data_IF_285802231348
#
_entry.id   IF_285802231348
#
_cell.length_a   1.000
_cell.length_b   1.000
_cell.length_c   1.000
_cell.angle_alpha   90.00
_cell.angle_beta   90.00
_cell.angle_gamma   90.00
#
_symmetry.space_group_name_H-M   'P 1'
#
loop_
_entity.id
_entity.type
_entity.pdbx_description
1 polymer ?
#
# COMPACT_ATOMS: atom_id res chain seq x y z
N UNK A 1 35.95 -14.43 39.74
CA UNK A 1 37.29 -15.88 39.56
C UNK A 1 37.85 -16.38 38.50
N UNK A 2 38.79 -15.99 37.78
CA UNK A 2 39.53 -16.45 36.20
C UNK A 2 38.96 -15.55 35.64
N UNK A 3 39.76 -15.58 34.54
CA UNK A 3 41.31 -15.46 34.18
C UNK A 3 41.72 -14.76 33.23
N UNK A 4 43.00 -13.78 33.63
CA UNK A 4 43.68 -12.97 32.68
C UNK A 4 44.62 -14.24 31.64
N UNK A 5 44.45 -13.40 30.39
CA UNK A 5 45.33 -13.59 29.30
C UNK A 5 45.94 -12.20 28.38
N UNK A 6 46.62 -11.70 29.27
CA UNK A 6 47.53 -11.09 28.24
C UNK A 6 48.31 -11.44 27.40
N UNK A 7 47.65 -11.03 26.21
CA UNK A 7 49.19 -11.56 24.81
C UNK A 7 49.56 -10.15 24.03
N UNK A 8 50.63 -9.64 24.53
CA UNK A 8 51.65 -8.54 24.50
C UNK A 8 52.01 -9.30 22.23
N UNK A 9 51.36 -8.88 21.65
CA UNK A 9 52.60 -9.13 19.82
C UNK A 9 52.45 -7.76 19.18
N UNK A 10 53.73 -7.65 19.72
CA UNK A 10 54.48 -6.99 18.68
C UNK A 10 54.35 -6.06 17.78
N UNK A 11 54.52 -4.89 17.02
CA UNK A 11 55.05 -4.37 16.25
C UNK A 11 55.36 -4.53 15.22
N UNK A 12 54.34 -4.85 14.08
CA UNK A 12 54.86 -4.85 12.55
C UNK A 12 54.89 -3.61 11.67
N UNK A 13 55.58 -2.72 12.06
CA UNK A 13 55.83 -1.61 10.74
C UNK A 13 56.22 -2.40 9.74
N UNK A 14 55.31 -2.27 8.79
CA UNK A 14 55.79 -2.56 7.29
C UNK A 14 54.93 -1.48 6.97
N UNK A 15 55.80 -0.40 5.86
CA UNK A 15 55.43 0.80 4.91
C UNK A 15 54.36 0.64 4.13
N UNK A 16 53.37 0.82 3.83
CA UNK A 16 51.92 1.30 3.18
C UNK A 16 52.62 2.16 1.96
N UNK A 17 53.51 1.99 1.29
CA UNK A 17 54.30 3.10 0.40
C UNK A 17 52.67 2.91 -0.74
N UNK A 18 52.14 4.05 -0.83
CA UNK A 18 51.23 4.66 -1.53
C UNK A 18 52.08 4.47 -3.05
N UNK A 19 52.71 3.20 -3.38
CA UNK A 19 53.35 3.37 -4.61
C UNK A 19 52.02 3.91 -5.62
N UNK A 20 52.12 5.44 -6.06
CA UNK A 20 51.69 6.05 -6.81
C UNK A 20 51.93 4.56 -8.26
N UNK A 21 50.82 4.23 -8.49
CA UNK A 21 50.29 3.70 -9.33
C UNK A 21 50.47 4.86 -10.52
N UNK A 22 51.08 5.25 -11.59
CA UNK A 22 51.36 6.10 -12.63
C UNK A 22 50.04 5.72 -13.66
N UNK A 23 48.87 5.58 -12.83
CA UNK A 23 47.70 5.12 -13.89
C UNK A 23 47.66 7.14 -15.00
N UNK A 24 48.10 6.90 -16.09
CA UNK A 24 48.22 8.12 -17.05
C UNK A 24 47.27 9.14 -16.95
N UNK A 25 47.44 10.19 -16.47
CA UNK A 25 45.86 11.25 -16.54
C UNK A 25 45.23 10.99 -17.35
N UNK A 26 45.33 10.81 -18.34
CA UNK A 26 44.43 10.71 -19.63
C UNK A 26 43.24 9.67 -18.89
N UNK A 27 43.92 8.70 -18.40
CA UNK A 27 43.11 7.39 -17.94
C UNK A 27 41.53 7.67 -16.82
N UNK A 28 41.78 9.60 -16.54
CA UNK A 28 41.02 9.82 -15.38
C UNK A 28 39.64 10.55 -16.29
N UNK A 29 40.52 11.52 -17.36
CA UNK A 29 39.68 12.11 -18.17
C UNK A 29 39.16 11.32 -19.37
N UNK A 30 39.55 10.46 -19.92
CA UNK A 30 38.06 9.31 -20.46
C UNK A 30 37.15 8.68 -18.98
N UNK A 31 37.63 8.43 -18.44
CA UNK A 31 36.43 7.58 -17.19
C UNK A 31 35.99 9.02 -16.70
N UNK A 32 35.62 10.26 -16.70
CA UNK A 32 34.75 11.72 -16.64
C UNK A 32 34.55 11.98 -17.76
N UNK A 33 34.96 11.92 -18.72
CA UNK A 33 34.19 12.00 -20.29
C UNK A 33 33.09 10.98 -20.14
N UNK A 34 33.46 9.85 -20.11
CA UNK A 34 32.61 8.52 -19.73
C UNK A 34 31.27 8.75 -19.37
N UNK A 35 31.81 9.01 -17.70
CA UNK A 35 30.58 9.28 -16.87
C UNK A 35 29.53 10.35 -17.66
N UNK A 36 30.35 11.90 -18.01
CA UNK A 36 29.59 12.30 -18.72
C UNK A 36 28.15 12.28 -19.79
N UNK A 37 28.98 11.32 -20.20
CA UNK A 37 27.89 10.89 -21.91
C UNK A 37 26.88 9.95 -21.32
N UNK A 38 27.02 9.02 -20.05
CA UNK A 38 26.51 8.10 -19.55
C UNK A 38 25.10 9.07 -18.93
N UNK A 39 25.55 9.88 -18.29
CA UNK A 39 24.85 11.08 -17.91
C UNK A 39 23.54 11.67 -18.50
N UNK A 40 24.40 12.08 -19.75
CA UNK A 40 23.65 12.86 -21.08
C UNK A 40 22.81 11.82 -21.69
N UNK A 41 23.05 10.47 -21.45
CA UNK A 41 22.02 9.75 -22.50
C UNK A 41 21.16 9.02 -21.43
N UNK A 42 21.13 9.05 -19.93
CA UNK A 42 20.00 8.72 -19.23
C UNK A 42 18.96 10.07 -19.22
N UNK A 43 19.97 11.17 -19.02
CA UNK A 43 18.83 12.08 -19.43
C UNK A 43 18.17 12.66 -20.52
N UNK A 44 18.47 11.65 -21.60
CA UNK A 44 17.83 12.10 -22.95
C UNK A 44 16.96 10.81 -22.90
N UNK A 45 17.38 9.58 -22.31
CA UNK A 45 16.30 8.76 -22.01
C UNK A 45 15.12 9.31 -21.48
N UNK A 46 15.51 9.79 -19.94
CA UNK A 46 14.23 10.31 -19.16
C UNK A 46 13.68 11.56 -20.10
N UNK A 47 14.52 12.38 -21.12
CA UNK A 47 13.42 13.15 -21.76
C UNK A 47 12.82 12.99 -22.55
N UNK A 48 12.84 11.50 -23.20
CA UNK A 48 11.82 10.69 -23.99
C UNK A 48 10.10 10.79 -23.39
N UNK A 49 9.33 11.00 -24.15
CA UNK A 49 7.74 10.81 -23.33
C UNK A 49 7.85 9.35 -23.26
N UNK A 50 7.12 9.10 -21.95
CA UNK A 50 6.45 7.29 -22.21
C UNK A 50 6.41 6.19 -23.03
N UNK A 51 6.22 5.90 -23.38
CA UNK A 51 5.74 4.41 -24.59
C UNK A 51 3.88 4.79 -24.23
N UNK A 52 3.75 4.51 -25.50
CA UNK A 52 1.95 5.01 -25.15
C UNK A 52 1.42 6.03 -25.43
N UNK A 53 2.41 7.28 -25.15
CA UNK A 53 1.62 8.79 -25.15
C UNK A 53 2.22 9.53 -26.20
N UNK A 54 0.93 9.85 -27.13
CA UNK A 54 1.00 10.91 -28.40
C UNK A 54 0.69 12.07 -28.34
N UNK A 55 1.53 12.68 -29.08
CA UNK A 55 2.12 14.07 -29.03
C UNK A 55 0.01 14.77 -29.09
N UNK A 56 0.11 15.91 -27.95
CA UNK A 56 -1.26 16.65 -27.86
C UNK A 56 -1.04 18.21 -28.27
N UNK A 57 -0.13 18.51 -27.94
CA UNK A 57 0.61 19.74 -28.07
C UNK A 57 1.60 20.22 -27.92
N UNK A 58 2.53 21.57 -27.50
CA UNK A 58 3.82 21.73 -27.87
C UNK A 58 4.10 21.74 -25.96
N UNK A 59 4.89 20.37 -25.97
CA UNK A 59 5.66 20.09 -24.83
C UNK A 59 4.70 18.81 -24.00
N UNK A 60 3.27 18.98 -24.39
CA UNK A 60 2.42 18.42 -24.16
C UNK A 60 2.20 16.81 -24.67
N UNK A 61 2.32 15.99 -23.98
CA UNK A 61 1.54 14.76 -24.67
C UNK A 61 0.66 13.60 -23.56
N UNK A 62 -0.45 13.20 -24.61
CA UNK A 62 -1.45 12.17 -23.80
C UNK A 62 -1.20 11.06 -23.88
N UNK A 63 -1.93 10.33 -22.98
CA UNK A 63 -2.14 8.65 -23.67
C UNK A 63 -3.66 8.46 -23.31
N UNK A 64 -3.98 8.44 -24.60
CA UNK A 64 -5.79 8.07 -24.74
C UNK A 64 -6.22 7.25 -24.50
N UNK A 65 -5.89 6.02 -23.52
CA UNK A 65 -6.12 5.39 -22.58
C UNK A 65 -6.64 5.71 -21.46
N UNK A 66 -5.61 6.03 -20.84
CA UNK A 66 -5.39 6.75 -19.65
C UNK A 66 -6.00 8.13 -19.20
N UNK A 67 -6.20 8.50 -20.39
CA UNK A 67 -6.83 9.91 -20.02
C UNK A 67 -5.92 10.65 -19.59
N UNK A 68 -4.44 10.76 -19.10
CA UNK A 68 -3.20 11.31 -18.28
C UNK A 68 -2.48 11.83 -19.73
N UNK A 69 -2.08 12.99 -19.38
CA UNK A 69 -0.68 14.05 -20.09
C UNK A 69 0.01 13.94 -18.98
N UNK A 70 1.16 14.12 -19.99
CA UNK A 70 2.26 14.47 -19.59
C UNK A 70 3.25 15.04 -19.92
N UNK A 71 3.68 16.21 -19.41
CA UNK A 71 4.48 17.46 -19.32
C UNK A 71 5.72 17.33 -19.54
N UNK A 72 6.43 17.35 -20.92
CA UNK A 72 8.20 17.52 -21.16
C UNK A 72 8.48 18.38 -20.50
N UNK A 73 7.91 19.78 -20.14
CA UNK A 73 9.32 20.74 -19.59
C UNK A 73 9.14 20.02 -17.94
N UNK A 74 8.14 19.81 -17.15
CA UNK A 74 8.00 19.41 -15.58
C UNK A 74 8.51 17.75 -15.56
N UNK A 75 8.33 17.17 -16.67
CA UNK A 75 8.54 15.50 -16.66
C UNK A 75 7.22 15.10 -15.66
N UNK A 76 6.18 15.60 -15.24
CA UNK A 76 4.98 15.11 -14.49
C UNK A 76 3.77 14.63 -15.55
N UNK A 77 3.23 14.03 -14.50
CA UNK A 77 1.66 13.52 -14.93
C UNK A 77 0.75 14.51 -14.72
N UNK A 78 -0.44 14.68 -15.23
CA UNK A 78 -1.53 15.75 -15.23
C UNK A 78 -3.27 14.80 -15.57
N UNK A 79 -4.08 14.81 -14.45
CA UNK A 79 -5.09 14.61 -14.94
C UNK A 79 -6.01 16.10 -15.67
N UNK A 80 -6.69 15.77 -16.81
CA UNK A 80 -7.35 17.16 -17.27
C UNK A 80 -8.93 17.01 -16.23
N UNK A 81 -9.31 17.76 -15.56
CA UNK A 81 -10.67 18.02 -14.85
C UNK A 81 -11.52 18.95 -15.50
N UNK A 82 -12.63 17.97 -15.94
CA UNK A 82 -13.70 19.27 -16.98
C UNK A 82 -14.29 20.09 -15.84
N UNK A 83 -14.52 19.58 -15.03
CA UNK A 83 -15.45 20.44 -14.20
C UNK A 83 -14.83 21.84 -13.57
N UNK A 84 -13.49 21.35 -13.09
CA UNK A 84 -12.57 22.42 -12.86
C UNK A 84 -12.19 23.28 -14.19
N UNK A 85 -11.98 22.48 -15.27
CA UNK A 85 -11.35 23.17 -16.40
C UNK A 85 -9.61 23.47 -16.08
N UNK A 86 -9.19 22.73 -15.16
CA UNK A 86 -7.79 22.51 -14.84
C UNK A 86 -6.95 21.00 -14.94
N UNK A 87 -6.00 21.30 -14.91
CA UNK A 87 -4.47 20.01 -15.22
C UNK A 87 -4.78 20.43 -14.03
N UNK A 88 -4.71 18.99 -13.19
CA UNK A 88 -4.56 18.28 -11.49
C UNK A 88 -3.01 17.61 -11.68
N UNK A 89 -1.80 18.12 -10.92
CA UNK A 89 -0.88 17.20 -10.83
C UNK A 89 -0.83 15.83 -10.72
N UNK A 90 -0.71 14.67 -11.00
CA UNK A 90 -0.28 13.17 -10.45
C UNK A 90 0.70 13.15 -9.98
N UNK A 91 0.91 12.92 -8.43
CA UNK A 91 1.87 11.95 -8.35
C UNK A 91 2.16 10.88 -8.76
N UNK A 92 2.89 10.59 -9.76
CA UNK A 92 3.40 8.99 -9.65
C UNK A 92 3.71 8.57 -7.81
N UNK A 93 3.44 7.30 -7.83
CA UNK A 93 3.68 7.17 -6.31
C UNK A 93 5.22 6.30 -6.66
N UNK A 94 5.79 6.69 -5.89
CA UNK A 94 7.31 6.34 -5.85
C UNK A 94 6.91 5.06 -5.12
N UNK A 95 7.27 4.15 -6.04
CA UNK A 95 7.01 2.76 -5.34
C UNK A 95 8.18 2.29 -4.09
N UNK A 96 7.87 2.82 -3.28
CA UNK A 96 8.58 2.56 -2.19
C UNK A 96 8.18 0.92 -1.36
N UNK A 97 7.70 0.16 -2.39
CA UNK A 97 7.48 -1.61 -1.89
C UNK A 97 9.04 -1.51 -1.12
N UNK A 98 10.03 -0.89 -1.34
CA UNK A 98 11.49 -1.94 -0.86
C UNK A 98 11.28 -1.07 0.69
N UNK A 99 10.78 -0.06 0.84
CA UNK A 99 11.18 0.96 2.66
C UNK A 99 9.84 0.96 3.21
N UNK A 100 8.77 0.70 2.62
CA UNK A 100 7.22 0.40 3.40
C UNK A 100 6.93 -0.01 3.41
N UNK A 101 6.64 -0.63 4.63
CA UNK A 101 5.41 -2.07 4.40
C UNK A 101 4.53 -1.74 5.67
N UNK A 102 3.70 -1.72 5.40
CA UNK A 102 2.50 -1.17 6.46
C UNK A 102 1.73 -2.49 6.60
N UNK A 103 2.16 -3.19 7.95
CA UNK A 103 1.81 -4.38 8.55
C UNK A 103 0.24 -4.14 9.36
N UNK A 104 -0.84 -4.13 8.91
CA UNK A 104 -2.38 -3.94 9.06
C UNK A 104 -2.88 -4.86 9.93
N UNK A 105 -3.41 -5.37 10.98
CA UNK A 105 -4.11 -6.26 11.78
C UNK A 105 -5.21 -5.09 12.68
N UNK A 106 -6.55 -5.53 12.49
CA UNK A 106 -7.62 -5.51 13.76
C UNK A 106 -7.73 -5.95 15.19
N UNK A 107 -7.99 -5.11 15.90
CA UNK A 107 -8.48 -5.17 17.08
C UNK A 107 -10.02 -5.05 17.40
N UNK A 108 -10.44 -5.95 18.28
CA UNK A 108 -12.04 -5.69 18.24
C UNK A 108 -12.46 -5.93 19.68
N UNK A 109 -12.81 -5.18 20.46
CA UNK A 109 -13.01 -4.91 21.80
C UNK A 109 -14.47 -5.17 21.85
N UNK A 110 -15.18 -6.11 22.52
CA UNK A 110 -16.48 -6.76 22.93
C UNK A 110 -16.42 -6.22 24.52
N UNK A 111 -17.85 -5.85 24.70
CA UNK A 111 -18.40 -5.72 25.84
C UNK A 111 -19.07 -6.90 26.56
N UNK A 112 -18.27 -7.59 27.70
CA UNK A 112 -19.13 -8.66 28.59
C UNK A 112 -20.38 -8.68 28.58
N UNK A 113 -21.15 -10.23 27.96
CA UNK A 113 -22.62 -10.03 27.78
C UNK A 113 -23.01 -9.13 26.69
N UNK A 114 -22.41 -8.64 25.61
CA UNK A 114 -22.73 -8.21 24.62
C UNK A 114 -22.58 -9.23 23.40
N UNK A 115 -23.84 -9.99 22.46
CA UNK A 115 -23.14 -10.49 21.32
C UNK A 115 -22.38 -9.78 20.38
N UNK A 116 -21.33 -10.68 19.94
CA UNK A 116 -20.68 -10.10 18.67
C UNK A 116 -21.10 -10.15 17.43
N UNK A 117 -21.53 -8.63 17.19
CA UNK A 117 -22.49 -8.27 16.12
C UNK A 117 -20.98 -7.39 15.21
N UNK A 118 -20.02 -7.20 15.80
CA UNK A 118 -19.36 -6.60 14.66
C UNK A 118 -18.23 -7.97 14.07
N UNK A 119 -18.01 -7.01 12.35
CA UNK A 119 -17.30 -8.39 11.57
C UNK A 119 -16.46 -7.07 11.33
N UNK A 120 -15.36 -7.37 10.63
CA UNK A 120 -14.21 -6.61 9.99
C UNK A 120 -13.62 -7.46 8.85
N UNK A 121 -13.24 -7.08 7.62
CA UNK A 121 -12.54 -7.20 6.68
C UNK A 121 -11.33 -6.45 6.10
N UNK A 122 -10.61 -7.75 5.81
CA UNK A 122 -9.46 -6.66 5.41
C UNK A 122 -8.78 -7.73 4.60
N UNK A 123 -8.58 -6.68 3.35
CA UNK A 123 -8.28 -7.28 1.89
C UNK A 123 -6.51 -6.45 1.63
N UNK A 124 -5.53 -7.23 1.78
CA UNK A 124 -4.62 -6.71 1.47
C UNK A 124 -3.95 -6.31 0.10
N UNK A 125 -4.86 -7.46 -0.88
CA UNK A 125 -4.38 -7.06 -2.18
C UNK A 125 -5.76 -6.93 -3.06
N UNK A 126 -6.13 -5.91 -3.31
CA UNK A 126 -7.41 -5.72 -4.00
C UNK A 126 -7.47 -5.97 -4.99
N UNK A 127 -6.63 -6.10 -6.26
CA UNK A 127 -6.17 -6.31 -7.40
C UNK A 127 -6.58 -7.48 -7.18
N UNK A 128 -5.76 -8.49 -6.54
CA UNK A 128 -5.85 -10.10 -6.72
C UNK A 128 -7.26 -10.64 -6.23
N UNK A 129 -8.17 -9.79 -5.36
CA UNK A 129 -8.99 -10.25 -5.03
C UNK A 129 -10.58 -10.05 -5.94
N UNK A 130 -10.32 -8.50 -6.55
CA UNK A 130 -10.89 -8.52 -7.51
C UNK A 130 -10.78 -9.20 -9.05
N UNK A 131 -9.69 -10.11 -8.59
CA UNK A 131 -9.58 -10.63 -10.03
C UNK A 131 -10.23 -12.28 -10.02
N UNK A 132 -10.10 -12.73 -8.56
CA UNK A 132 -10.90 -13.77 -8.48
C UNK A 132 -12.19 -13.07 -7.99
N UNK A 133 -13.03 -12.09 -8.38
CA UNK A 133 -14.29 -11.71 -8.46
C UNK A 133 -14.88 -11.28 -9.53
N UNK A 134 -13.96 -11.31 -10.56
CA UNK A 134 -13.95 -10.56 -11.95
C UNK A 134 -14.69 -9.66 -11.79
N UNK A 135 -13.97 -8.98 -10.73
CA UNK A 135 -14.62 -7.60 -10.65
C UNK A 135 -13.74 -6.17 -11.56
N UNK A 136 -13.56 -5.43 -12.61
CA UNK A 136 -13.21 -4.61 -12.79
C UNK A 136 -12.60 -3.29 -12.67
N UNK A 137 -11.58 -3.47 -11.60
CA UNK A 137 -10.74 -2.18 -10.81
C UNK A 137 -9.55 -1.52 -11.15
N UNK A 138 -9.36 -1.61 -12.26
CA UNK A 138 -7.90 -1.04 -13.36
C UNK A 138 -7.61 0.18 -13.16
N UNK A 139 -8.83 1.08 -12.66
CA UNK A 139 -8.95 2.14 -12.49
C UNK A 139 -7.89 3.16 -11.12
N UNK A 140 -7.99 1.67 -9.99
CA UNK A 140 -7.54 2.40 -9.06
C UNK A 140 -5.44 2.45 -9.06
N UNK A 141 -5.74 2.93 -8.10
CA UNK A 141 -3.51 2.82 -8.25
C UNK A 141 -2.96 1.90 -7.30
N UNK A 142 -2.12 0.89 -7.98
CA UNK A 142 -1.63 -0.19 -7.39
C UNK A 142 -0.42 0.21 -6.36
N UNK A 143 0.02 -0.31 -5.44
CA UNK A 143 -1.11 -1.06 -4.56
C UNK A 143 -2.39 -0.92 -3.88
N UNK A 144 -3.41 -1.22 -4.09
CA UNK A 144 -4.33 -1.18 -3.14
C UNK A 144 -4.76 -2.22 -2.27
N UNK A 145 -5.17 -1.59 -0.87
CA UNK A 145 -6.19 -2.55 -0.11
C UNK A 145 -7.43 -2.02 0.30
N UNK A 146 -8.27 -2.87 0.72
CA UNK A 146 -9.27 -2.29 1.34
C UNK A 146 -9.59 -2.73 2.88
N UNK A 147 -10.34 -2.28 3.83
CA UNK A 147 -10.42 -2.66 5.18
C UNK A 147 -12.11 -1.62 5.11
N UNK A 148 -12.65 -3.15 5.65
CA UNK A 148 -13.70 -2.25 6.13
C UNK A 148 -14.59 -3.31 7.36
N UNK A 149 -15.38 -2.15 8.00
CA UNK A 149 -16.24 -2.74 9.63
C UNK A 149 -17.28 -2.57 9.34
N UNK A 150 -18.17 -3.57 9.50
CA UNK A 150 -19.62 -4.04 9.45
C UNK A 150 -20.22 -3.91 10.71
N UNK A 151 -20.43 -3.01 11.17
CA UNK A 151 -21.66 -2.80 12.69
C UNK A 151 -22.55 -3.45 12.52
N UNK A 152 -22.81 -4.83 12.73
CA UNK A 152 -24.08 -5.57 12.64
C UNK A 152 -25.36 -4.52 13.74
N UNK A 153 -26.12 -4.63 12.82
CA UNK A 153 -27.52 -3.99 13.47
C UNK A 153 -28.10 -5.25 13.86
N UNK A 154 -28.45 -5.96 14.62
CA UNK A 154 -29.88 -6.91 15.07
C UNK A 154 -30.57 -6.51 15.23
N UNK A 155 -31.79 -6.01 14.76
CA UNK A 155 -32.93 -5.66 14.89
C UNK A 155 -33.33 -6.43 16.49
N UNK A 156 -33.07 -5.24 17.25
CA UNK A 156 -33.94 -5.46 18.16
C UNK A 156 -35.40 -6.31 18.05
N UNK A 157 -35.46 -7.62 18.46
CA UNK A 157 -36.90 -8.00 18.16
C UNK A 157 -37.72 -6.84 19.40
N UNK A 158 -38.08 -5.90 19.09
CA UNK A 158 -39.23 -4.70 19.54
C UNK A 158 -40.27 -6.13 20.09
N UNK A 159 -40.26 -6.58 21.29
CA UNK A 159 -41.10 -7.21 21.51
C UNK A 159 -42.76 -6.85 21.48
N UNK A 160 -43.50 -7.78 20.71
CA UNK A 160 -44.85 -7.27 20.45
C UNK A 160 -45.12 -6.48 21.12
N UNK A 161 -45.23 -4.85 20.42
CA UNK A 161 -46.41 -4.07 20.70
C UNK A 161 -47.35 -4.37 20.20
N UNK A 162 -48.48 -4.92 21.21
CA UNK A 162 -49.48 -6.07 21.12
C UNK A 162 -50.05 -6.80 22.33
N UNK A 163 -50.29 -5.95 23.22
CA UNK A 163 -51.24 -6.34 24.24
C UNK A 163 -51.10 -5.31 25.65
N UNK A 164 -51.99 -4.74 25.66
CA UNK A 164 -52.35 -3.58 26.81
C UNK A 164 -52.77 -4.60 27.53
N UNK A 165 -52.24 -4.31 28.88
CA UNK A 165 -52.82 -4.87 30.55
C UNK A 165 -51.69 -4.84 31.72
N UNK A 166 -52.16 -3.85 32.54
CA UNK A 166 -52.02 -4.23 33.62
C UNK A 166 -51.94 -5.95 34.58
N UNK A 167 -50.65 -6.05 35.33
CA UNK A 167 -51.37 -6.25 36.89
C UNK A 167 -49.74 -7.43 37.10
N UNK A 168 -49.98 -6.51 38.32
CA UNK A 168 -48.80 -7.52 39.60
C UNK A 168 -48.88 -8.98 39.69
N UNK A 169 -47.98 -9.92 39.61
CA UNK A 169 -47.80 -11.19 40.12
C UNK A 169 -46.64 -12.50 39.48
N UNK A 170 -45.70 -12.14 40.26
CA UNK A 170 -45.50 -13.83 40.52
C UNK A 170 -44.40 -14.32 39.90
N UNK A 171 -43.54 -15.13 40.72
CA UNK A 171 -42.80 -16.03 40.00
C UNK A 171 -42.90 -17.09 39.32
N UNK A 172 -42.12 -18.04 38.37
CA UNK A 172 -42.14 -19.16 38.24
C UNK A 172 -41.21 -19.30 37.20
N UNK A 173 -40.07 -20.24 37.67
CA UNK A 173 -39.17 -20.66 36.89
C UNK A 173 -39.36 -21.65 35.76
N UNK A 174 -39.09 -21.69 34.85
CA UNK A 174 -39.55 -22.71 33.46
C UNK A 174 -38.56 -23.23 32.60
N UNK A 175 -37.97 -24.39 32.54
CA UNK A 175 -36.91 -24.30 31.91
C UNK A 175 -37.35 -24.47 30.36
N UNK A 176 -35.53 -24.95 29.84
CA UNK A 176 -35.96 -25.21 28.37
C UNK A 176 -36.03 -24.06 26.38
N UNK A 177 -34.84 -23.01 27.19
CA UNK A 177 -34.63 -22.90 25.04
C UNK A 177 -33.97 -23.53 24.14
N UNK A 178 -34.29 -24.45 23.70
CA UNK A 178 -33.82 -25.66 22.53
C UNK A 178 -33.27 -24.54 22.19
N UNK A 179 -31.44 -24.75 22.01
CA UNK A 179 -30.47 -24.00 21.21
C UNK A 179 -30.35 -24.36 19.83
N UNK A 180 -31.58 -23.28 19.11
CA UNK A 180 -31.17 -22.83 17.57
C UNK A 180 -29.79 -23.28 17.02
N UNK A 181 -29.28 -24.21 16.33
CA UNK A 181 -27.65 -24.34 16.12
C UNK A 181 -27.50 -23.10 14.99
N UNK A 182 -26.17 -22.44 15.11
CA UNK A 182 -25.94 -21.55 14.69
C UNK A 182 -25.79 -21.45 13.09
N UNK A 183 -26.23 -20.58 12.65
CA UNK A 183 -25.70 -20.29 10.90
C UNK A 183 -25.04 -20.78 10.85
N UNK A 184 -24.58 -21.89 10.02
CA UNK A 184 -23.20 -22.34 9.33
C UNK A 184 -23.17 -21.02 8.56
N UNK A 185 -21.79 -20.76 8.63
CA UNK A 185 -21.23 -19.96 7.42
C UNK A 185 -20.61 -20.57 6.34
N UNK A 186 -21.27 -20.28 5.18
CA UNK A 186 -20.66 -20.64 4.28
C UNK A 186 -19.26 -20.88 3.93
N UNK A 187 -18.97 -21.88 3.75
CA UNK A 187 -17.17 -21.95 3.24
C UNK A 187 -17.53 -21.67 2.01
N UNK A 188 -16.84 -20.39 1.32
CA UNK A 188 -16.29 -20.29 -0.20
C UNK A 188 -15.24 -21.07 -0.42
N UNK A 189 -15.29 -21.90 -0.91
CA UNK A 189 -14.10 -22.80 -2.05
C UNK A 189 -13.74 -22.22 -2.86
#
# INVERSE_FOLDING_TARGET
>A
LGQERSGLSRNGRMGSGTRFSGAPLWRFTLRKEEQRRQQEEEQKQQAAPPEGFVLHSEGWYVNPQQKVFWQASSRKYYLYNEAAKAYAEIHQAASLEKELRVLTDASCLHRPGCPREDRHVIIRDLAKAAQALRMPIDHLPRPAALFAVYSGHRPVAQAAAGGAAESQGSAASGEGAEEAPPPTCAEFV
#
